data_IF_610999530820
#
_entry.id   IF_610999530820
#
_cell.length_a   1.000
_cell.length_b   1.000
_cell.length_c   1.000
_cell.angle_alpha   90.00
_cell.angle_beta   90.00
_cell.angle_gamma   90.00
#
_symmetry.space_group_name_H-M   'P 1'
#
loop_
_entity.id
_entity.type
_entity.pdbx_description
1 polymer ?
#
# COMPACT_ATOMS: atom_id res chain seq x y z
N UNK A 1 6.31 -3.07 -36.87
CA UNK A 1 5.14 -3.62 -36.05
C UNK A 1 4.88 -4.75 -35.56
N UNK A 2 6.20 -5.58 -35.79
CA UNK A 2 6.26 -6.62 -34.35
C UNK A 2 6.15 -6.64 -33.33
N UNK A 3 6.60 -5.13 -32.80
CA UNK A 3 6.67 -5.06 -31.50
C UNK A 3 5.08 -4.94 -30.62
N UNK A 4 4.29 -4.63 -31.81
CA UNK A 4 2.80 -3.97 -31.21
C UNK A 4 1.80 -5.55 -30.79
N UNK A 5 2.31 -6.66 -31.23
CA UNK A 5 1.41 -7.55 -30.84
C UNK A 5 2.12 -8.10 -29.93
N UNK A 6 3.43 -8.11 -29.42
CA UNK A 6 3.94 -8.68 -28.53
C UNK A 6 3.58 -7.90 -27.02
N UNK A 7 3.44 -6.82 -27.08
CA UNK A 7 2.71 -6.53 -26.08
C UNK A 7 1.16 -6.32 -25.53
N UNK A 8 0.63 -6.94 -26.81
CA UNK A 8 -1.15 -7.21 -26.24
C UNK A 8 -1.19 -8.37 -25.95
N UNK A 9 -0.38 -9.26 -26.30
CA UNK A 9 0.07 -11.03 -26.00
C UNK A 9 -0.03 -10.79 -24.44
N UNK A 10 1.15 -9.88 -23.89
CA UNK A 10 1.87 -9.74 -22.40
C UNK A 10 0.59 -9.28 -21.65
N UNK A 11 -0.60 -7.78 -21.91
CA UNK A 11 -1.26 -7.56 -21.56
C UNK A 11 -2.61 -8.28 -21.56
N UNK A 12 -2.91 -9.56 -22.25
CA UNK A 12 -3.78 -10.87 -22.08
C UNK A 12 -3.29 -11.54 -21.06
N UNK A 13 -2.08 -11.97 -21.11
CA UNK A 13 -1.38 -12.92 -20.28
C UNK A 13 -1.59 -12.29 -18.91
N UNK A 14 -1.49 -11.61 -18.27
CA UNK A 14 -1.75 -11.04 -17.34
C UNK A 14 -2.88 -10.07 -16.74
N UNK A 15 -3.68 -9.88 -17.37
CA UNK A 15 -5.09 -9.93 -17.18
C UNK A 15 -6.11 -11.12 -16.99
N UNK A 16 -5.22 -12.52 -17.99
CA UNK A 16 -6.00 -13.71 -17.81
C UNK A 16 -5.18 -13.83 -16.33
N UNK A 17 -4.07 -13.99 -15.70
CA UNK A 17 -3.80 -14.08 -14.64
C UNK A 17 -4.09 -13.17 -13.46
N UNK A 18 -4.69 -12.11 -13.95
CA UNK A 18 -5.38 -11.72 -12.85
C UNK A 18 -6.93 -12.45 -12.19
N UNK A 19 -7.13 -12.77 -13.59
CA UNK A 19 -8.54 -12.61 -13.38
C UNK A 19 -8.59 -14.31 -12.70
N UNK A 20 -7.78 -15.19 -12.95
CA UNK A 20 -7.46 -16.54 -12.30
C UNK A 20 -7.33 -16.43 -10.63
N UNK A 21 -6.68 -15.36 -10.52
CA UNK A 21 -6.36 -15.27 -8.65
C UNK A 21 -7.81 -14.12 -8.07
N UNK A 22 -8.56 -13.78 -9.30
CA UNK A 22 -9.61 -13.06 -8.83
C UNK A 22 -10.82 -13.76 -7.87
N UNK A 23 -10.75 -15.13 -8.35
CA UNK A 23 -12.05 -16.17 -8.12
C UNK A 23 -12.38 -16.80 -6.45
N UNK A 24 -12.08 -16.13 -5.44
CA UNK A 24 -12.25 -16.64 -4.05
C UNK A 24 -12.25 -15.68 -3.47
N UNK A 25 -14.24 -15.24 -3.01
CA UNK A 25 -14.34 -14.42 -2.05
C UNK A 25 -16.06 -14.78 -2.34
N UNK A 26 -16.77 -15.68 -2.15
CA UNK A 26 -18.12 -15.72 -1.97
C UNK A 26 -18.47 -16.71 -0.99
N UNK A 27 -19.05 -16.26 0.03
CA UNK A 27 -19.48 -17.25 1.26
C UNK A 27 -20.78 -17.93 0.88
N UNK A 28 -20.69 -19.53 1.05
CA UNK A 28 -21.51 -20.21 0.40
C UNK A 28 -23.09 -19.85 1.38
N UNK A 29 -23.07 -19.54 2.49
CA UNK A 29 -24.41 -18.93 2.88
C UNK A 29 -24.16 -17.96 3.11
N UNK A 30 -25.34 -16.96 2.89
CA UNK A 30 -25.67 -15.87 2.73
C UNK A 30 -25.46 -14.94 4.01
N UNK A 31 -24.76 -13.73 4.32
CA UNK A 31 -23.88 -12.91 5.69
C UNK A 31 -23.26 -14.21 6.71
N UNK A 32 -22.73 -14.88 6.39
CA UNK A 32 -22.98 -16.49 7.18
C UNK A 32 -21.28 -16.73 7.18
N UNK A 33 -20.59 -15.93 7.72
CA UNK A 33 -18.85 -16.47 7.75
C UNK A 33 -18.71 -17.75 7.99
N UNK A 34 -17.46 -18.54 7.36
CA UNK A 34 -17.63 -19.85 7.88
C UNK A 34 -17.39 -20.40 9.55
N UNK A 35 -16.63 -19.54 10.00
CA UNK A 35 -16.61 -19.91 11.80
C UNK A 35 -17.52 -19.07 12.29
N UNK A 36 -18.80 -18.70 11.35
CA UNK A 36 -19.81 -18.80 12.42
C UNK A 36 -20.74 -19.97 12.43
N UNK A 37 -20.02 -20.92 11.07
CA UNK A 37 -20.57 -21.89 10.95
C UNK A 37 -20.55 -23.21 11.81
N UNK A 38 -21.22 -24.42 12.11
CA UNK A 38 -20.79 -25.91 12.70
C UNK A 38 -21.14 -26.89 12.28
N UNK A 39 -20.52 -27.99 12.03
CA UNK A 39 -20.64 -29.25 11.47
C UNK A 39 -21.88 -29.96 11.72
N UNK A 40 -22.40 -30.04 10.89
CA UNK A 40 -24.01 -30.91 10.97
C UNK A 40 -24.43 -32.44 11.04
N UNK A 41 -23.23 -32.84 10.49
CA UNK A 41 -23.31 -34.39 10.01
C UNK A 41 -23.96 -35.46 10.88
N UNK A 42 -23.78 -34.95 12.35
CA UNK A 42 -24.29 -36.03 13.22
C UNK A 42 -25.67 -35.09 13.86
N UNK A 43 -26.36 -34.20 13.51
CA UNK A 43 -27.47 -33.09 13.67
C UNK A 43 -28.44 -33.77 13.65
N UNK A 44 -29.58 -34.10 13.70
CA UNK A 44 -30.89 -34.36 13.88
C UNK A 44 -32.06 -34.00 12.93
N UNK A 45 -31.88 -34.33 11.50
CA UNK A 45 -32.92 -33.56 10.63
C UNK A 45 -34.26 -33.27 10.97
N UNK A 46 -34.62 -32.60 10.54
CA UNK A 46 -36.77 -32.38 10.67
C UNK A 46 -37.21 -33.17 9.23
N UNK A 47 -38.64 -33.11 9.30
CA UNK A 47 -39.04 -33.43 8.08
C UNK A 47 -38.95 -31.89 7.17
N UNK A 48 -39.29 -30.77 7.80
CA UNK A 48 -39.18 -29.13 7.08
C UNK A 48 -37.77 -29.29 6.89
N UNK A 49 -36.99 -30.20 6.59
CA UNK A 49 -35.13 -29.44 6.28
C UNK A 49 -34.79 -28.96 7.01
N UNK A 50 -34.83 -28.78 8.68
CA UNK A 50 -33.94 -27.80 9.61
C UNK A 50 -33.40 -28.89 9.93
N UNK A 51 -32.01 -28.60 10.96
CA UNK A 51 -31.37 -29.49 11.68
C UNK A 51 -31.59 -28.91 13.14
N UNK A 52 -31.29 -30.22 13.70
CA UNK A 52 -31.82 -30.19 15.52
C UNK A 52 -30.28 -29.91 15.99
N UNK A 53 -29.30 -29.03 16.43
CA UNK A 53 -27.95 -28.97 17.14
C UNK A 53 -28.10 -28.53 18.64
N UNK A 54 -27.48 -29.34 19.32
CA UNK A 54 -27.55 -28.60 20.56
C UNK A 54 -28.80 -28.10 21.56
N UNK A 55 -30.18 -28.21 21.06
CA UNK A 55 -30.94 -27.96 21.06
C UNK A 55 -31.31 -26.20 20.36
N UNK A 56 -30.38 -25.92 19.23
CA UNK A 56 -30.96 -25.19 18.64
C UNK A 56 -31.55 -25.63 17.56
N UNK A 57 -32.73 -24.90 16.36
CA UNK A 57 -33.11 -25.33 15.15
C UNK A 57 -32.37 -24.16 14.25
N UNK A 58 -31.80 -25.08 13.13
CA UNK A 58 -31.12 -24.51 11.95
C UNK A 58 -31.77 -24.46 10.92
N UNK A 59 -32.88 -23.50 10.27
CA UNK A 59 -32.96 -23.69 9.38
C UNK A 59 -32.56 -23.80 8.07
N UNK A 60 -33.92 -24.25 6.77
CA UNK A 60 -32.79 -24.78 5.86
C UNK A 60 -32.06 -23.30 4.94
N UNK A 61 -32.29 -22.42 5.27
CA UNK A 61 -31.72 -21.45 4.69
C UNK A 61 -30.61 -20.80 5.16
N UNK A 62 -30.04 -21.50 6.38
CA UNK A 62 -28.80 -21.30 7.11
C UNK A 62 -28.07 -22.68 7.46
N UNK A 63 -28.24 -23.23 6.34
CA UNK A 63 -27.76 -24.66 5.82
C UNK A 63 -26.59 -24.85 4.73
N UNK A 64 -25.43 -25.35 4.45
CA UNK A 64 -25.18 -25.36 3.27
C UNK A 64 -23.54 -26.89 3.13
N UNK A 65 -23.36 -27.01 2.41
CA UNK A 65 -22.62 -27.98 1.96
C UNK A 65 -21.07 -27.88 2.00
N UNK A 66 -20.21 -27.76 2.46
CA UNK A 66 -18.35 -27.50 2.29
C UNK A 66 -17.32 -28.23 1.92
N UNK A 67 -16.70 -28.15 1.13
CA UNK A 67 -16.05 -28.93 0.89
C UNK A 67 -14.28 -28.78 1.29
N UNK A 68 -14.41 -27.37 2.74
CA UNK A 68 -13.02 -27.17 3.08
C UNK A 68 -13.64 -26.98 4.37
N UNK A 69 -12.11 -26.72 5.65
CA UNK A 69 -12.17 -26.84 6.55
C UNK A 69 -11.72 -24.87 6.62
N UNK A 70 -11.83 -24.11 7.61
CA UNK A 70 -10.58 -23.25 7.68
C UNK A 70 -10.16 -23.44 8.91
N UNK A 71 -8.96 -23.47 8.77
CA UNK A 71 -7.57 -23.28 10.13
C UNK A 71 -7.73 -21.90 10.63
N UNK A 72 -7.66 -21.85 12.08
CA UNK A 72 -7.07 -20.95 12.68
C UNK A 72 -6.46 -19.43 12.28
N UNK A 73 -5.63 -19.43 11.33
CA UNK A 73 -5.07 -18.70 10.69
C UNK A 73 -5.58 -18.24 9.13
N UNK A 74 -6.81 -18.38 9.02
CA UNK A 74 -7.69 -18.28 7.92
C UNK A 74 -7.45 -18.93 6.64
N UNK A 75 -5.97 -19.96 6.54
CA UNK A 75 -6.39 -20.82 5.50
C UNK A 75 -7.27 -22.43 5.66
N UNK A 76 -7.41 -22.37 4.26
CA UNK A 76 -8.76 -23.42 4.29
C UNK A 76 -7.72 -24.80 3.39
N UNK A 77 -8.33 -25.74 4.47
CA UNK A 77 -7.85 -27.16 4.18
C UNK A 77 -9.23 -27.98 3.50
N UNK A 78 -8.64 -28.60 2.00
CA UNK A 78 -9.80 -29.35 1.30
C UNK A 78 -10.06 -30.53 2.05
N UNK A 79 -11.28 -31.13 2.52
CA UNK A 79 -11.76 -32.05 3.43
C UNK A 79 -13.34 -32.60 2.60
N UNK A 80 -13.36 -33.64 2.55
CA UNK A 80 -14.58 -34.60 2.25
C UNK A 80 -15.72 -33.48 2.23
N UNK A 81 -16.43 -33.48 1.47
CA UNK A 81 -18.27 -32.54 1.69
C UNK A 81 -18.65 -33.38 3.01
N UNK A 82 -18.93 -31.97 3.07
CA UNK A 82 -19.79 -32.12 4.76
C UNK A 82 -20.45 -30.98 4.81
N UNK A 83 -21.62 -31.10 6.16
CA UNK A 83 -23.02 -30.14 5.84
C UNK A 83 -22.67 -29.23 6.96
N UNK A 84 -22.85 -28.29 7.37
CA UNK A 84 -22.92 -26.83 7.95
C UNK A 84 -23.41 -26.14 8.64
N UNK A 85 -23.78 -25.35 9.21
CA UNK A 85 -25.14 -24.46 9.50
C UNK A 85 -24.31 -23.43 10.40
N UNK A 86 -25.42 -22.39 9.89
CA UNK A 86 -24.91 -20.83 10.79
C UNK A 86 -25.47 -20.70 11.95
N UNK A 87 -25.28 -21.47 12.93
CA UNK A 87 -25.62 -21.56 14.38
C UNK A 87 -25.46 -20.60 15.36
N UNK A 88 -24.34 -19.93 14.89
CA UNK A 88 -23.79 -18.55 15.81
C UNK A 88 -24.60 -17.26 15.35
N UNK A 89 -25.77 -17.08 14.33
CA UNK A 89 -26.86 -16.17 14.15
C UNK A 89 -27.54 -16.08 14.70
N UNK A 90 -28.12 -17.39 14.96
CA UNK A 90 -29.24 -17.60 16.09
C UNK A 90 -29.11 -17.64 17.68
N UNK A 91 -27.82 -18.43 17.79
CA UNK A 91 -27.49 -18.19 19.25
C UNK A 91 -26.22 -18.16 19.39
N UNK A 92 -26.21 -17.05 20.85
CA UNK A 92 -24.76 -16.42 21.20
C UNK A 92 -23.82 -17.86 20.91
N UNK A 93 -22.49 -17.66 20.28
CA UNK A 93 -21.42 -18.31 20.27
C UNK A 93 -20.06 -18.02 21.10
N UNK A 94 -19.46 -18.59 21.55
CA UNK A 94 -17.86 -18.11 22.01
C UNK A 94 -17.05 -19.41 21.00
N UNK A 95 -15.93 -18.71 20.26
CA UNK A 95 -15.00 -19.24 19.62
C UNK A 95 -13.81 -19.55 21.29
N UNK A 96 -13.19 -21.54 20.91
CA UNK A 96 -12.44 -21.39 21.96
C UNK A 96 -11.14 -21.58 21.04
N UNK A 97 -9.71 -21.03 21.80
CA UNK A 97 -8.48 -21.21 21.35
C UNK A 97 -7.70 -22.51 20.94
N UNK A 98 -7.58 -22.83 19.80
CA UNK A 98 -6.73 -23.72 19.32
C UNK A 98 -5.80 -24.44 19.98
N UNK A 99 -4.73 -22.28 20.20
CA UNK A 99 -3.07 -23.30 20.22
C UNK A 99 -2.72 -22.21 21.91
N UNK A 100 -1.72 -22.24 21.63
CA UNK A 100 -1.45 -21.48 23.19
C UNK A 100 -1.18 -20.13 23.09
N UNK A 101 -2.02 -18.95 23.14
CA UNK A 101 -1.55 -17.63 22.90
C UNK A 101 -1.11 -16.80 24.31
N UNK A 102 -1.14 -15.71 24.40
CA UNK A 102 -1.07 -15.00 25.22
C UNK A 102 -2.15 -14.24 25.88
N UNK A 103 -2.41 -14.59 27.51
CA UNK A 103 -3.48 -13.82 27.91
C UNK A 103 -3.46 -12.48 27.63
N UNK A 104 -5.01 -11.98 27.92
CA UNK A 104 -5.48 -10.37 27.73
C UNK A 104 -5.02 -9.82 28.78
N UNK A 105 -5.30 -10.44 29.83
CA UNK A 105 -5.41 -9.64 31.30
C UNK A 105 -4.27 -10.11 32.17
N UNK A 106 -3.58 -9.07 32.58
CA UNK A 106 -3.01 -9.50 34.38
C UNK A 106 -4.19 -9.05 35.51
N UNK A 107 -4.50 -9.75 36.28
CA UNK A 107 -5.04 -9.88 37.42
C UNK A 107 -6.31 -8.24 37.55
N UNK A 108 -7.62 -8.71 37.20
CA UNK A 108 -8.84 -8.43 37.72
C UNK A 108 -9.68 -8.74 37.18
N UNK A 109 -10.90 -9.54 37.54
CA UNK A 109 -12.15 -9.56 37.16
C UNK A 109 -13.07 -8.86 36.83
N UNK A 110 -14.37 -8.88 35.78
CA UNK A 110 -15.37 -8.38 35.84
C UNK A 110 -15.51 -7.00 34.90
N UNK A 111 -14.92 -6.75 34.08
CA UNK A 111 -15.49 -5.20 33.47
C UNK A 111 -17.39 -5.93 32.65
N UNK A 112 -18.36 -4.59 33.30
CA UNK A 112 -19.61 -5.36 32.68
C UNK A 112 -19.03 -5.71 31.21
N UNK A 113 -19.73 -7.22 30.97
CA UNK A 113 -20.05 -7.73 29.64
C UNK A 113 -21.05 -8.20 29.28
N UNK A 114 -22.28 -6.92 29.09
CA UNK A 114 -23.33 -6.80 29.47
C UNK A 114 -23.98 -7.92 28.02
N UNK A 115 -23.57 -7.64 26.79
CA UNK A 115 -23.34 -7.97 25.64
C UNK A 115 -22.10 -9.01 24.70
N UNK A 116 -20.86 -9.03 25.76
CA UNK A 116 -19.67 -9.88 25.32
C UNK A 116 -19.08 -9.17 24.15
N UNK A 117 -19.43 -8.14 24.69
CA UNK A 117 -17.88 -6.73 24.27
C UNK A 117 -17.31 -6.67 25.20
N UNK A 118 -15.79 -6.51 24.60
CA UNK A 118 -14.42 -6.53 25.65
C UNK A 118 -14.00 -5.61 25.46
N UNK A 119 -13.43 -4.35 26.33
CA UNK A 119 -12.45 -3.46 26.36
C UNK A 119 -10.93 -3.73 26.84
N UNK A 120 -10.47 -3.71 25.45
CA UNK A 120 -8.56 -4.08 26.05
C UNK A 120 -8.16 -2.84 27.00
N UNK A 121 -7.47 -2.89 27.55
CA UNK A 121 -7.05 -1.76 28.50
C UNK A 121 -5.93 -1.17 28.18
N UNK A 122 -5.22 -2.03 27.40
CA UNK A 122 -3.92 -1.20 26.21
C UNK A 122 -3.87 -0.25 25.91
N UNK A 123 -4.62 -0.35 24.39
CA UNK A 123 -5.48 0.67 23.80
C UNK A 123 -7.12 0.92 23.32
N UNK A 124 -7.10 0.64 24.80
CA UNK A 124 -9.01 0.99 24.93
C UNK A 124 -9.85 0.78 23.32
N UNK A 125 -9.24 -0.35 22.76
CA UNK A 125 -10.04 -1.06 21.89
C UNK A 125 -11.17 -1.77 22.21
N UNK A 126 -12.33 -1.62 21.93
CA UNK A 126 -13.36 -2.25 21.88
C UNK A 126 -13.42 -3.25 21.18
N UNK A 127 -13.71 -4.47 21.67
CA UNK A 127 -13.51 -6.01 20.91
C UNK A 127 -15.29 -6.41 21.43
N UNK A 128 -14.83 -6.74 19.81
CA UNK A 128 -16.72 -7.75 19.51
C UNK A 128 -16.29 -8.84 19.79
N UNK A 129 -17.58 -9.76 19.60
CA UNK A 129 -17.35 -11.59 19.80
C UNK A 129 -16.12 -12.59 18.88
N UNK A 130 -15.65 -12.01 17.89
CA UNK A 130 -15.11 -12.02 16.59
C UNK A 130 -13.68 -11.85 16.83
N UNK A 131 -13.54 -10.69 17.95
CA UNK A 131 -12.23 -10.00 17.70
C UNK A 131 -11.74 -11.20 18.76
N UNK A 132 -12.12 -11.81 19.59
CA UNK A 132 -11.44 -12.60 20.60
C UNK A 132 -11.90 -14.18 20.77
N UNK A 133 -10.85 -14.87 21.23
CA UNK A 133 -11.24 -16.79 21.99
C UNK A 133 -11.36 -16.60 22.94
N UNK A 134 -12.32 -17.64 23.48
CA UNK A 134 -11.76 -17.93 25.14
C UNK A 134 -11.09 -18.83 25.67
N UNK A 135 -9.92 -19.05 26.22
CA UNK A 135 -9.22 -20.41 26.64
C UNK A 135 -9.46 -20.91 28.27
N UNK A 136 -9.01 -21.83 28.79
CA UNK A 136 -9.23 -22.14 30.02
C UNK A 136 -7.91 -21.99 30.25
N UNK A 137 -7.17 -20.97 31.34
CA UNK A 137 -6.56 -21.03 32.53
C UNK A 137 -6.20 -21.57 34.01
N UNK A 138 -5.09 -22.25 33.96
CA UNK A 138 -5.29 -22.65 35.61
C UNK A 138 -4.58 -21.57 36.75
N UNK A 139 -5.79 -21.22 37.43
CA UNK A 139 -5.35 -19.76 38.48
C UNK A 139 -5.83 -20.26 39.67
N UNK A 140 -5.02 -20.77 40.63
CA UNK A 140 -4.97 -21.24 42.01
C UNK A 140 -5.32 -22.56 42.17
N UNK A 141 -5.40 -23.66 40.96
CA UNK A 141 -5.74 -24.88 40.86
C UNK A 141 -7.54 -24.91 40.15
N UNK A 142 -7.80 -23.80 39.85
CA UNK A 142 -8.99 -23.88 39.12
C UNK A 142 -8.91 -23.46 38.16
N UNK A 143 -9.51 -24.03 36.88
CA UNK A 143 -9.29 -24.03 35.57
C UNK A 143 -10.58 -22.53 35.62
N UNK A 144 -10.49 -21.62 35.14
CA UNK A 144 -10.85 -20.23 34.18
C UNK A 144 -11.01 -19.73 32.98
N UNK A 145 -12.46 -20.25 32.38
CA UNK A 145 -12.25 -19.30 31.07
C UNK A 145 -11.73 -17.50 30.49
N UNK A 146 -11.08 -17.16 30.11
CA UNK A 146 -10.32 -16.10 30.00
C UNK A 146 -10.39 -15.89 27.93
N UNK A 147 -10.60 -14.23 28.06
CA UNK A 147 -10.19 -13.94 26.87
C UNK A 147 -8.68 -14.08 26.49
N UNK A 148 -8.88 -14.25 25.22
CA UNK A 148 -7.52 -14.45 24.45
C UNK A 148 -8.04 -13.51 23.43
N UNK A 149 -6.71 -12.96 22.47
CA UNK A 149 -6.71 -12.44 21.38
C UNK A 149 -6.72 -13.44 20.31
N UNK A 150 -7.95 -13.21 19.43
CA UNK A 150 -7.84 -14.04 18.27
C UNK A 150 -7.08 -13.22 17.49
N UNK A 151 -5.72 -13.98 16.23
CA UNK A 151 -4.86 -12.96 15.67
C UNK A 151 -6.26 -12.55 14.94
N UNK A 152 -6.44 -11.08 14.95
CA UNK A 152 -7.08 -10.14 14.26
C UNK A 152 -6.95 -10.53 12.62
N UNK A 153 -7.99 -10.89 12.36
CA UNK A 153 -8.15 -11.34 10.93
C UNK A 153 -8.71 -9.85 10.97
N UNK A 154 -7.43 -9.42 9.78
CA UNK A 154 -7.59 -8.22 9.25
C UNK A 154 -8.63 -8.25 7.80
N UNK A 155 -9.53 -8.26 8.44
CA UNK A 155 -10.41 -7.58 7.22
C UNK A 155 -10.50 -6.39 6.91
N UNK A 156 -9.52 -6.66 5.46
CA UNK A 156 -8.80 -5.58 5.21
C UNK A 156 -10.05 -4.60 4.83
N UNK A 157 -9.65 -3.15 4.94
CA UNK A 157 -11.01 -2.50 4.98
C UNK A 157 -10.86 -1.96 4.02
N UNK A 158 -12.54 -1.84 3.32
CA UNK A 158 -13.14 -1.83 2.15
C UNK A 158 -12.18 -0.73 0.94
N UNK A 159 -11.76 0.04 2.03
CA UNK A 159 -11.16 1.56 1.45
C UNK A 159 -9.35 0.77 1.21
N UNK A 160 -8.62 0.05 1.33
CA UNK A 160 -7.56 -1.10 1.34
C UNK A 160 -7.78 -1.79 0.13
N UNK A 161 -8.98 -2.37 -0.04
CA UNK A 161 -9.23 -3.14 -1.26
C UNK A 161 -9.64 -2.57 -2.47
N UNK A 162 -10.34 -1.04 -2.45
CA UNK A 162 -10.87 -0.53 -3.61
C UNK A 162 -9.72 0.26 -3.80
N UNK A 163 -7.99 0.83 -3.02
CA UNK A 163 -7.23 1.16 -2.89
C UNK A 163 -6.34 0.57 -4.31
N UNK A 164 -6.18 -1.08 -3.37
CA UNK A 164 -5.52 -1.81 -4.08
C UNK A 164 -5.70 -2.15 -5.61
N UNK A 165 -7.52 -2.62 -5.37
CA UNK A 165 -7.63 -2.25 -6.98
C UNK A 165 -7.25 -1.14 -8.09
N UNK A 166 -7.41 0.01 -7.35
CA UNK A 166 -7.04 1.51 -8.50
C UNK A 166 -5.86 1.05 -8.75
N UNK A 167 -4.65 1.03 -7.58
CA UNK A 167 -3.29 1.30 -7.86
C UNK A 167 -2.88 -0.23 -9.14
N UNK A 168 -3.28 -1.23 -8.93
CA UNK A 168 -3.38 -2.35 -9.78
C UNK A 168 -3.93 -2.18 -11.48
N UNK A 169 -4.79 -1.21 -11.17
CA UNK A 169 -5.55 -1.27 -12.64
C UNK A 169 -4.85 0.37 -13.47
N UNK A 170 -3.88 0.84 -12.48
CA UNK A 170 -3.00 1.85 -12.78
C UNK A 170 -1.43 1.65 -13.26
N UNK A 171 -1.71 0.23 -12.72
CA UNK A 171 0.28 -0.06 -12.82
C UNK A 171 0.25 -0.14 -14.17
N UNK A 172 -0.43 -0.72 -15.06
CA UNK A 172 -0.30 -1.42 -16.50
C UNK A 172 0.30 0.21 -17.06
N UNK A 173 -0.68 1.09 -17.12
CA UNK A 173 -0.34 2.79 -17.84
C UNK A 173 1.05 3.17 -17.13
N UNK A 174 1.95 2.73 -15.92
CA UNK A 174 2.88 3.22 -15.61
C UNK A 174 3.92 2.77 -16.71
N UNK A 175 3.87 1.45 -16.55
CA UNK A 175 4.72 0.63 -17.81
C UNK A 175 4.69 0.98 -19.16
N UNK A 176 3.50 1.07 -19.43
CA UNK A 176 3.00 1.68 -20.83
C UNK A 176 3.72 2.99 -21.62
N UNK A 177 4.13 4.00 -20.10
CA UNK A 177 4.63 5.13 -20.02
C UNK A 177 6.08 4.89 -20.29
N UNK A 178 6.72 4.17 -19.10
CA UNK A 178 7.86 3.77 -19.57
C UNK A 178 8.62 3.35 -20.33
N UNK A 179 7.68 2.25 -21.10
CA UNK A 179 7.64 1.59 -22.58
C UNK A 179 7.80 2.38 -23.60
N UNK A 180 6.68 3.75 -23.70
CA UNK A 180 7.57 4.67 -25.08
C UNK A 180 8.24 5.60 -24.14
N UNK A 181 8.84 5.92 -23.27
CA UNK A 181 9.81 7.01 -23.15
C UNK A 181 11.00 6.66 -23.60
N UNK A 182 11.21 4.68 -23.55
CA UNK A 182 12.30 4.22 -23.75
C UNK A 182 12.64 3.89 -25.57
N UNK A 183 11.22 3.16 -25.91
CA UNK A 183 11.38 3.54 -27.02
C UNK A 183 11.64 3.84 -27.96
N UNK A 184 11.10 5.45 -27.86
CA UNK A 184 11.13 6.36 -29.04
C UNK A 184 12.96 7.34 -28.65
N UNK A 185 13.88 7.11 -29.61
CA UNK A 185 15.33 7.46 -29.21
C UNK A 185 15.29 8.97 -29.26
N UNK A 186 14.47 9.45 -29.57
CA UNK A 186 14.36 11.29 -29.55
C UNK A 186 14.00 11.47 -28.36
N UNK A 187 12.83 10.61 -27.07
CA UNK A 187 12.58 10.89 -26.33
C UNK A 187 13.96 10.40 -25.19
N UNK A 188 14.40 9.22 -25.13
CA UNK A 188 15.26 8.49 -24.12
C UNK A 188 16.50 9.16 -24.65
N UNK A 189 16.93 9.91 -25.56
CA UNK A 189 18.03 10.44 -25.46
C UNK A 189 17.94 12.01 -24.65
N UNK A 190 17.32 12.27 -24.02
CA UNK A 190 17.01 14.05 -23.73
C UNK A 190 17.39 13.44 -21.94
N UNK A 191 18.20 14.02 -21.70
CA UNK A 191 18.76 14.07 -20.06
C UNK A 191 17.63 13.86 -18.77
N UNK A 192 16.71 14.75 -19.28
CA UNK A 192 15.76 14.94 -18.26
C UNK A 192 14.57 13.70 -18.15
N UNK A 193 14.03 13.26 -19.79
CA UNK A 193 13.48 11.87 -19.93
C UNK A 193 14.23 10.76 -19.43
N UNK A 194 15.79 10.91 -19.51
CA UNK A 194 16.29 9.48 -18.50
C UNK A 194 15.45 9.17 -16.79
N UNK A 195 16.10 10.71 -16.53
CA UNK A 195 15.73 11.09 -14.98
C UNK A 195 14.32 10.85 -14.41
N UNK A 196 13.20 11.43 -16.06
CA UNK A 196 11.70 10.34 -15.57
C UNK A 196 11.32 8.93 -15.83
N UNK A 197 12.54 8.68 -16.75
CA UNK A 197 12.26 6.89 -16.55
C UNK A 197 12.52 6.32 -15.23
N UNK A 198 13.55 6.84 -15.12
CA UNK A 198 14.46 6.76 -13.39
C UNK A 198 12.94 6.54 -12.43
N UNK A 199 12.20 7.61 -12.09
CA UNK A 199 11.42 8.20 -11.46
C UNK A 199 10.15 7.22 -11.63
N UNK A 200 9.53 7.27 -12.76
CA UNK A 200 8.46 6.34 -13.18
C UNK A 200 8.72 4.96 -12.92
N UNK A 201 9.79 3.76 -13.03
CA UNK A 201 10.39 2.92 -12.71
C UNK A 201 10.51 2.54 -11.26
N UNK A 202 11.01 3.67 -10.56
CA UNK A 202 10.50 3.68 -8.64
C UNK A 202 9.49 3.34 -8.72
N UNK A 203 8.39 4.40 -8.82
CA UNK A 203 7.28 4.31 -8.48
C UNK A 203 6.58 2.98 -9.17
N UNK A 204 6.43 2.40 -10.19
CA UNK A 204 5.86 0.91 -11.08
C UNK A 204 6.84 -0.07 -9.77
N UNK A 205 8.04 -0.22 -9.58
CA UNK A 205 8.59 -1.51 -8.51
C UNK A 205 7.80 -1.34 -6.92
N UNK A 206 7.65 0.04 -6.53
CA UNK A 206 7.22 0.39 -5.62
C UNK A 206 5.58 -0.23 -5.05
N UNK A 207 4.87 0.05 -6.21
CA UNK A 207 3.75 0.44 -6.12
C UNK A 207 3.16 -1.19 -6.41
N UNK A 208 3.73 -2.34 -7.29
CA UNK A 208 4.47 -3.07 -7.20
C UNK A 208 4.55 -3.99 -5.88
N UNK A 209 5.12 -4.01 -5.50
CA UNK A 209 5.40 -4.30 -4.22
C UNK A 209 4.48 -4.23 -2.83
N UNK A 210 4.07 -3.07 -3.04
CA UNK A 210 2.77 -2.74 -2.01
C UNK A 210 1.42 -3.19 -2.29
N UNK A 211 0.92 -3.64 -3.45
CA UNK A 211 -0.15 -4.83 -4.69
C UNK A 211 0.22 -6.23 -3.70
N UNK A 212 1.61 -6.21 -3.82
CA UNK A 212 1.62 -7.88 -3.34
C UNK A 212 1.46 -8.13 -2.01
N UNK A 213 1.72 -7.24 -1.54
CA UNK A 213 1.71 -7.48 0.32
C UNK A 213 -0.32 -6.88 0.40
N UNK A 214 -0.84 -6.31 -0.20
CA UNK A 214 -2.17 -6.00 0.12
C UNK A 214 -2.74 -7.37 -0.36
N UNK A 215 -2.43 -8.05 -2.00
CA UNK A 215 -3.20 -9.14 -2.71
C UNK A 215 -3.26 -10.28 -1.54
N UNK A 216 -2.69 -10.35 -0.79
CA UNK A 216 -1.52 -11.80 0.32
C UNK A 216 -2.49 -11.34 1.56
N UNK A 217 -4.13 -12.21 1.57
CA UNK A 217 -4.36 -12.94 2.98
C UNK A 217 -3.42 -13.19 3.94
N UNK A 218 -2.94 -14.32 3.78
CA UNK A 218 -2.30 -15.22 4.97
C UNK A 218 -0.62 -14.14 5.06
N UNK A 219 -0.24 -13.11 4.56
CA UNK A 219 0.43 -12.17 5.20
C UNK A 219 2.06 -13.06 4.37
N UNK A 220 2.98 -12.45 4.77
CA UNK A 220 4.27 -12.99 4.43
C UNK A 220 5.26 -13.56 5.82
N UNK A 221 6.30 -14.31 5.57
CA UNK A 221 7.26 -14.73 6.77
C UNK A 221 7.86 -13.76 6.69
N UNK A 222 8.34 -13.33 7.91
CA UNK A 222 8.90 -12.20 8.35
C UNK A 222 10.45 -12.05 7.50
N UNK A 223 10.96 -12.86 6.98
CA UNK A 223 12.53 -12.58 5.89
C UNK A 223 11.78 -11.73 4.79
N UNK A 224 10.89 -12.19 4.41
CA UNK A 224 10.06 -12.41 3.05
C UNK A 224 9.46 -11.37 3.01
N UNK A 225 8.26 -10.64 3.93
CA UNK A 225 8.13 -9.72 4.21
C UNK A 225 9.08 -8.53 4.65
N UNK A 226 10.17 -8.61 5.55
CA UNK A 226 11.17 -7.57 5.62
C UNK A 226 11.86 -7.13 4.25
N UNK A 227 12.07 -8.14 3.18
CA UNK A 227 12.48 -7.98 1.87
C UNK A 227 11.30 -7.24 1.17
N UNK A 228 10.08 -7.55 0.57
CA UNK A 228 9.25 -6.78 0.25
C UNK A 228 9.34 -4.90 0.68
N UNK A 229 8.84 -4.99 2.09
CA UNK A 229 9.19 -4.01 2.69
C UNK A 229 10.32 -2.85 2.41
N UNK A 230 11.46 -3.86 2.83
CA UNK A 230 12.74 -2.51 2.40
C UNK A 230 12.75 -2.09 0.55
N UNK A 231 12.18 -2.89 -0.33
CA UNK A 231 12.53 -3.02 -1.40
C UNK A 231 11.31 -1.99 -1.91
N UNK A 232 9.72 -2.02 -1.40
CA UNK A 232 9.75 -1.09 -1.66
C UNK A 232 9.83 0.25 -1.18
N UNK A 233 10.41 0.39 0.17
CA UNK A 233 10.68 1.92 0.94
C UNK A 233 11.88 2.17 -0.13
N UNK A 234 13.08 1.45 -0.34
CA UNK A 234 13.96 2.41 -1.26
C UNK A 234 13.62 2.56 -2.68
N UNK A 235 12.32 2.19 -3.44
CA UNK A 235 12.02 2.70 -4.22
C UNK A 235 11.20 3.77 -4.46
N UNK A 236 9.98 3.86 -3.29
CA UNK A 236 9.95 4.86 -2.90
C UNK A 236 10.20 6.24 -2.84
N UNK A 237 11.56 5.85 -1.72
CA UNK A 237 12.20 7.22 -1.37
C UNK A 237 13.23 7.57 -2.89
N UNK A 238 13.65 6.66 -3.98
CA UNK A 238 14.16 6.78 -4.93
C UNK A 238 12.89 7.30 -6.12
N UNK A 239 11.54 7.58 -5.33
CA UNK A 239 10.92 8.18 -6.69
C UNK A 239 10.80 9.66 -6.04
N UNK A 240 11.37 9.89 -4.86
CA UNK A 240 11.56 11.17 -4.26
C UNK A 240 12.61 11.92 -4.61
N UNK A 241 13.66 11.02 -4.67
CA UNK A 241 15.40 11.95 -4.99
C UNK A 241 15.26 12.32 -6.33
N UNK A 242 14.64 11.31 -7.08
CA UNK A 242 14.63 11.56 -9.06
C UNK A 242 13.99 12.51 -8.95
N UNK A 243 12.56 12.52 -8.44
CA UNK A 243 11.64 14.01 -8.43
C UNK A 243 12.59 15.35 -8.22
N UNK A 244 13.37 14.82 -6.96
CA UNK A 244 14.58 16.24 -6.82
C UNK A 244 15.16 16.67 -7.94
N UNK A 245 15.86 15.05 -8.35
CA UNK A 245 16.92 15.83 -9.51
C UNK A 245 16.47 16.03 -10.90
N UNK A 246 15.19 15.83 -11.02
CA UNK A 246 14.06 16.52 -12.55
C UNK A 246 14.62 18.02 -11.77
N UNK A 247 13.58 18.40 -10.93
CA UNK A 247 13.45 19.60 -10.20
C UNK A 247 14.89 21.01 -10.41
N UNK A 248 15.91 20.31 -10.26
CA UNK A 248 16.91 20.07 -9.80
C UNK A 248 17.75 20.73 -11.51
N UNK A 249 17.62 19.47 -12.32
CA UNK A 249 17.95 20.06 -13.94
C UNK A 249 17.28 20.60 -14.55
N UNK A 250 15.80 20.91 -14.46
CA UNK A 250 15.04 22.01 -15.00
C UNK A 250 15.61 23.59 -14.45
N UNK A 251 15.79 23.13 -12.99
CA UNK A 251 16.27 24.58 -12.85
C UNK A 251 17.84 24.83 -13.07
N UNK A 252 19.02 24.28 -13.25
CA UNK A 252 20.03 24.12 -13.59
C UNK A 252 20.04 24.66 -15.00
N UNK A 253 19.13 23.96 -15.99
CA UNK A 253 18.73 24.20 -17.65
C UNK A 253 18.44 25.75 -17.93
N UNK A 254 17.94 26.20 -16.63
CA UNK A 254 17.26 27.82 -16.92
C UNK A 254 18.37 28.51 -16.53
N UNK A 255 19.32 28.07 -15.99
CA UNK A 255 20.41 29.23 -14.99
C UNK A 255 21.71 28.67 -16.02
N UNK A 256 21.82 28.02 -16.84
CA UNK A 256 23.29 27.32 -17.57
C UNK A 256 22.45 27.39 -19.37
N UNK A 257 23.18 27.72 -20.02
CA UNK A 257 22.81 27.36 -21.35
C UNK A 257 23.25 25.70 -21.76
N UNK A 258 23.00 24.92 -21.25
CA UNK A 258 23.45 23.13 -21.30
C UNK A 258 22.99 22.42 -23.03
N UNK A 259 22.71 23.45 -23.32
CA UNK A 259 22.13 23.05 -24.64
C UNK A 259 23.59 22.30 -25.68
N UNK A 260 24.17 22.68 -25.37
CA UNK A 260 25.39 23.04 -26.43
C UNK A 260 26.94 22.14 -25.80
N UNK A 261 26.32 21.28 -24.46
CA UNK A 261 27.15 20.38 -24.15
C UNK A 261 26.89 18.68 -24.78
N UNK A 262 28.59 18.25 -25.09
CA UNK A 262 28.81 17.08 -25.88
C UNK A 262 28.16 15.96 -25.43
N UNK A 263 27.65 15.10 -25.88
CA UNK A 263 27.07 14.02 -25.37
C UNK A 263 27.67 13.17 -24.53
N UNK A 264 28.87 12.95 -24.38
CA UNK A 264 29.85 13.11 -22.67
C UNK A 264 29.87 13.18 -22.24
N UNK A 265 29.37 14.63 -21.79
CA UNK A 265 29.19 15.19 -20.68
C UNK A 265 27.53 15.22 -20.04
N UNK A 266 26.60 14.69 -20.87
CA UNK A 266 25.57 14.51 -20.70
C UNK A 266 25.66 13.44 -19.61
N UNK A 267 26.32 12.07 -20.46
CA UNK A 267 26.37 10.63 -19.52
C UNK A 267 26.76 11.07 -18.09
N UNK A 268 28.08 11.89 -17.94
CA UNK A 268 28.97 12.46 -16.27
C UNK A 268 27.75 12.79 -16.10
N UNK A 269 27.32 13.83 -16.09
CA UNK A 269 25.92 14.55 -15.37
C UNK A 269 24.79 13.64 -14.86
N UNK A 270 24.35 12.62 -15.75
CA UNK A 270 23.10 11.72 -15.75
C UNK A 270 24.14 10.49 -14.92
N UNK A 271 25.45 10.68 -14.96
CA UNK A 271 26.06 9.08 -13.57
C UNK A 271 26.08 9.99 -12.30
N UNK A 272 26.49 11.21 -11.99
CA UNK A 272 26.64 12.24 -10.73
C UNK A 272 25.06 12.48 -10.51
N UNK A 273 23.78 12.08 -11.03
CA UNK A 273 22.68 12.17 -10.58
C UNK A 273 22.11 11.35 -9.97
N UNK A 274 22.10 10.12 -10.34
CA UNK A 274 22.67 8.71 -10.08
C UNK A 274 23.03 8.00 -9.05
N UNK A 275 24.20 8.98 -9.24
CA UNK A 275 24.73 8.61 -8.02
C UNK A 275 23.76 9.05 -6.13
N UNK A 276 23.84 9.84 -7.17
CA UNK A 276 23.19 10.80 -5.34
C UNK A 276 21.49 10.21 -5.66
N UNK A 277 20.57 9.78 -6.57
CA UNK A 277 19.24 9.37 -6.18
C UNK A 277 19.63 8.05 -6.18
N UNK A 278 20.14 7.09 -6.37
CA UNK A 278 20.12 5.92 -5.58
C UNK A 278 21.16 5.81 -4.60
N UNK A 279 22.33 6.72 -4.16
CA UNK A 279 23.14 6.34 -3.40
C UNK A 279 22.27 6.88 -1.73
N UNK A 280 21.52 8.00 -2.15
CA UNK A 280 20.76 8.33 -0.29
C UNK A 280 19.90 7.54 -0.09
N UNK A 281 18.90 7.23 -0.92
CA UNK A 281 18.20 5.82 -0.75
C UNK A 281 18.19 4.21 0.00
N UNK A 282 19.95 4.22 -0.41
CA UNK A 282 20.25 3.42 -0.16
C UNK A 282 20.84 3.01 1.08
N UNK A 283 21.59 4.57 0.97
CA UNK A 283 21.96 4.59 2.86
C UNK A 283 20.97 4.96 3.82
N UNK A 284 19.75 5.16 3.03
CA UNK A 284 18.68 5.10 4.32
C UNK A 284 18.09 3.90 4.81
N UNK A 285 17.57 3.40 3.35
CA UNK A 285 17.51 1.62 3.55
C UNK A 285 18.34 0.92 4.19
N UNK A 286 19.62 0.96 4.37
CA UNK A 286 20.84 0.20 4.99
C UNK A 286 20.92 0.90 6.21
N UNK A 287 20.38 1.96 6.75
CA UNK A 287 20.16 2.41 8.11
C UNK A 287 19.23 1.87 8.49
N UNK A 288 17.82 2.19 8.14
CA UNK A 288 16.60 2.11 8.76
C UNK A 288 16.67 0.06 9.14
N UNK A 289 16.91 -0.69 7.71
CA UNK A 289 17.10 -2.19 7.94
C UNK A 289 18.30 -2.12 9.62
N UNK A 290 19.34 -1.42 9.60
CA UNK A 290 20.36 -1.55 10.74
C UNK A 290 19.78 -1.28 12.07
N UNK A 291 19.22 -0.51 12.04
CA UNK A 291 18.27 0.05 13.65
C UNK A 291 16.88 -0.97 13.41
N UNK A 292 16.58 -1.68 12.56
CA UNK A 292 15.32 -2.52 13.00
C UNK A 292 16.11 -3.95 13.55
N UNK A 293 17.34 -4.14 13.48
CA UNK A 293 17.57 -5.36 13.63
C UNK A 293 18.88 -4.83 15.16
N UNK A 294 18.93 -3.91 15.78
CA UNK A 294 19.77 -3.21 16.52
C UNK A 294 19.06 -3.27 17.59
N UNK A 295 19.88 -3.60 18.86
CA UNK A 295 19.30 -3.60 20.08
C UNK A 295 18.68 -2.24 20.94
N UNK A 296 17.92 -1.48 19.91
CA UNK A 296 17.06 -0.17 20.73
C UNK A 296 15.90 -0.75 21.00
N UNK A 297 15.31 0.52 21.85
CA UNK A 297 13.73 0.56 22.37
C UNK A 297 12.98 -0.03 20.99
N UNK A 298 11.74 -0.63 20.79
CA UNK A 298 10.99 -0.79 19.86
C UNK A 298 10.42 0.36 19.82
N UNK A 299 9.75 1.64 19.76
CA UNK A 299 9.59 2.95 19.13
C UNK A 299 10.54 3.75 18.65
N UNK A 300 11.98 3.22 18.19
CA UNK A 300 13.03 3.45 17.52
C UNK A 300 13.16 2.76 16.40
N UNK A 301 12.51 1.73 16.05
CA UNK A 301 12.23 0.35 15.20
C UNK A 301 11.41 0.60 14.12
N UNK A 302 11.92 0.81 12.64
CA UNK A 302 11.13 0.89 11.59
C UNK A 302 9.61 0.22 12.05
N UNK A 303 9.86 -1.07 12.55
CA UNK A 303 8.98 -2.21 12.45
C UNK A 303 8.21 -2.91 10.77
N UNK A 304 9.28 -2.58 9.88
CA UNK A 304 9.18 -3.49 8.66
C UNK A 304 9.45 -5.09 9.28
N UNK A 305 8.54 -6.07 8.37
CA UNK A 305 8.88 -7.34 8.78
C UNK A 305 8.38 -7.97 9.77
N UNK A 306 8.13 -7.34 11.30
CA UNK A 306 7.64 -6.92 12.59
C UNK A 306 6.18 -6.87 12.57
N UNK A 307 4.97 -5.90 12.20
CA UNK A 307 3.89 -6.08 12.43
C UNK A 307 3.18 -5.74 10.62
N UNK A 308 4.02 -5.13 9.95
CA UNK A 308 3.48 -5.40 8.30
C UNK A 308 4.60 -5.40 7.28
N UNK A 309 4.34 -5.66 5.90
CA UNK A 309 5.78 -5.56 4.94
C UNK A 309 5.72 -4.21 4.77
N UNK A 310 5.09 -3.29 5.83
CA UNK A 310 5.60 -1.91 5.35
C UNK A 310 6.18 -1.15 6.72
N UNK A 311 6.59 -0.08 6.69
CA UNK A 311 6.85 1.14 7.97
C UNK A 311 5.54 1.03 8.38
N UNK A 312 5.97 1.02 10.36
CA UNK A 312 4.67 0.89 11.01
C UNK A 312 4.01 2.38 11.29
N UNK A 313 3.08 2.21 11.11
CA UNK A 313 2.16 3.86 11.13
C UNK A 313 2.12 4.09 12.20
N UNK A 314 1.71 3.08 13.40
CA UNK A 314 1.22 3.40 14.76
C UNK A 314 2.38 3.52 14.94
N UNK A 315 2.75 5.26 15.28
CA UNK A 315 3.77 5.96 16.10
C UNK A 315 4.33 6.79 15.39
N UNK A 316 6.24 6.88 15.69
CA UNK A 316 6.68 8.14 15.05
C UNK A 316 7.67 7.65 14.22
N UNK A 317 7.62 5.93 14.09
CA UNK A 317 8.45 5.38 12.58
C UNK A 317 8.47 6.02 11.48
N UNK A 318 7.62 6.18 10.73
CA UNK A 318 7.05 6.41 9.32
C UNK A 318 7.49 7.82 9.15
N UNK A 319 7.02 8.50 10.23
CA UNK A 319 7.67 10.24 10.15
C UNK A 319 9.22 10.14 10.63
N UNK A 320 9.98 9.23 11.27
CA UNK A 320 11.31 9.48 11.64
C UNK A 320 11.82 9.01 9.84
N UNK A 321 11.27 7.76 9.35
CA UNK A 321 12.20 7.06 8.44
C UNK A 321 11.77 7.56 6.67
N UNK A 322 10.58 7.99 7.32
CA UNK A 322 9.84 8.42 5.72
C UNK A 322 9.37 9.61 5.16
N UNK A 323 8.39 10.03 6.04
CA UNK A 323 7.58 10.99 5.91
C UNK A 323 8.43 12.43 5.82
N UNK A 324 9.50 12.84 7.34
CA UNK A 324 10.12 13.14 7.47
C UNK A 324 11.56 13.97 6.28
N UNK A 325 11.91 13.18 5.96
CA UNK A 325 12.85 13.21 4.78
C UNK A 325 12.39 13.58 3.53
N UNK A 326 11.13 13.21 3.33
CA UNK A 326 9.95 13.27 1.82
C UNK A 326 9.42 14.63 2.20
N UNK A 327 9.10 15.40 3.16
CA UNK A 327 8.76 16.45 3.51
C UNK A 327 9.91 17.54 2.85
N UNK A 328 10.90 17.49 3.15
CA UNK A 328 12.53 17.91 3.59
C UNK A 328 12.37 18.15 1.96
N UNK A 329 12.41 16.70 0.98
CA UNK A 329 12.81 17.00 -0.25
C UNK A 329 11.58 17.85 -1.11
N UNK A 330 10.25 17.96 -0.67
CA UNK A 330 9.16 18.37 -1.36
C UNK A 330 9.30 19.70 -0.86
N UNK A 331 10.19 20.05 0.06
CA UNK A 331 10.05 21.62 0.30
C UNK A 331 11.23 22.49 -0.17
N UNK A 332 12.09 21.36 -0.92
CA UNK A 332 13.63 22.13 -1.40
C UNK A 332 12.44 21.57 -2.69
N UNK A 333 12.08 20.94 -3.60
CA UNK A 333 11.33 21.08 -4.78
C UNK A 333 10.72 22.17 -4.75
N UNK A 334 9.93 22.39 -3.82
CA UNK A 334 8.61 23.90 -4.21
C UNK A 334 9.77 24.91 -4.30
N UNK A 335 10.66 25.08 -3.52
CA UNK A 335 11.60 26.31 -3.67
C UNK A 335 12.58 26.51 -5.18
N UNK A 336 13.09 25.10 -5.72
CA UNK A 336 13.50 25.17 -6.62
C UNK A 336 12.68 25.63 -8.26
N UNK A 337 11.19 24.86 -8.03
CA UNK A 337 10.32 25.14 -8.73
C UNK A 337 9.78 26.47 -8.72
N UNK A 338 9.80 27.33 -7.81
CA UNK A 338 9.53 28.68 -7.65
C UNK A 338 10.31 29.79 -8.32
N UNK A 339 11.52 29.41 -8.26
CA UNK A 339 12.66 30.16 -8.90
C UNK A 339 13.22 30.02 -10.11
N UNK A 340 12.96 28.49 -10.52
CA UNK A 340 12.77 28.39 -12.28
C UNK A 340 11.38 28.98 -12.90
N UNK A 341 10.40 29.06 -12.39
CA UNK A 341 9.62 29.59 -12.85
C UNK A 341 9.36 31.50 -12.52
N UNK A 342 10.38 31.82 -11.52
CA UNK A 342 10.26 33.42 -12.09
C UNK A 342 11.94 33.66 -13.15
N UNK A 343 12.79 32.84 -13.22
CA UNK A 343 13.78 33.19 -13.51
C UNK A 343 12.84 32.77 -15.66
N UNK A 344 12.19 31.86 -15.69
CA UNK A 344 11.10 32.02 -17.10
C UNK A 344 10.45 33.36 -16.83
N UNK A 345 9.64 34.03 -16.28
CA UNK A 345 9.17 35.02 -16.40
C UNK A 345 9.77 36.18 -16.40
N UNK A 346 11.17 36.30 -15.96
CA UNK A 346 12.38 37.24 -16.37
C UNK A 346 12.88 37.32 -17.88
N UNK A 347 13.25 35.82 -18.46
CA UNK A 347 13.52 35.81 -19.69
C UNK A 347 12.84 35.98 -20.30
N UNK A 348 11.02 35.47 -20.31
CA UNK A 348 10.32 35.87 -21.08
C UNK A 348 10.17 38.05 -21.48
N UNK A 349 10.36 38.63 -20.20
CA UNK A 349 10.38 39.88 -19.96
C UNK A 349 11.42 40.23 -21.17
N UNK A 350 12.45 39.65 -20.86
CA UNK A 350 13.61 40.07 -22.10
C UNK A 350 13.96 39.72 -23.47
N UNK A 351 12.86 38.90 -23.49
CA UNK A 351 12.99 38.12 -25.11
C UNK A 351 11.41 39.16 -25.61
N UNK A 352 10.37 39.43 -24.98
CA UNK A 352 9.68 40.13 -25.47
C UNK A 352 9.83 41.97 -26.01
N UNK A 353 10.81 42.06 -25.05
CA UNK A 353 11.68 43.52 -25.34
C UNK A 353 12.29 43.28 -26.68
N UNK A 354 13.24 42.12 -26.63
CA UNK A 354 14.31 42.00 -28.04
C UNK A 354 13.74 41.16 -28.81
N UNK A 355 12.99 41.91 -30.18
CA UNK A 355 12.78 41.40 -31.28
C UNK A 355 13.70 40.16 -31.73
N UNK A 356 14.19 39.13 -31.83
CA UNK A 356 15.29 38.17 -32.28
C UNK A 356 14.94 36.50 -32.22
N UNK A 357 14.84 36.17 -33.49
CA UNK A 357 14.74 34.78 -34.25
C UNK A 357 13.87 33.80 -33.74
N UNK A 358 13.18 33.19 -34.99
CA UNK A 358 12.05 31.97 -34.70
C UNK A 358 12.76 30.73 -33.78
N UNK A 359 14.13 30.37 -34.01
CA UNK A 359 14.42 29.60 -33.27
C UNK A 359 14.43 29.65 -31.21
N UNK A 360 14.81 30.90 -31.29
CA UNK A 360 15.37 31.10 -29.78
C UNK A 360 13.61 31.24 -29.61
N UNK A 361 12.73 31.82 -30.25
CA UNK A 361 10.72 31.61 -29.53
C UNK A 361 10.64 29.73 -29.61
N UNK A 362 10.89 29.42 -30.65
CA UNK A 362 10.42 27.66 -30.36
C UNK A 362 11.47 27.47 -29.06
N UNK A 363 12.73 27.54 -29.05
CA UNK A 363 13.10 26.92 -27.93
C UNK A 363 12.54 27.46 -26.75
N UNK A 364 12.02 28.79 -26.11
CA UNK A 364 11.57 29.20 -24.74
C UNK A 364 10.20 28.25 -24.97
N UNK A 365 9.60 27.93 -25.63
CA UNK A 365 8.25 27.10 -25.91
C UNK A 365 8.32 25.86 -25.68
N UNK A 366 9.50 25.03 -25.99
CA UNK A 366 9.44 23.91 -25.61
C UNK A 366 10.07 23.74 -24.23
N UNK A 367 11.22 24.89 -23.72
CA UNK A 367 11.16 24.83 -22.19
C UNK A 367 10.18 25.28 -21.42
N UNK A 368 9.20 26.15 -21.46
CA UNK A 368 8.17 26.09 -21.30
C UNK A 368 7.25 25.42 -21.01
N UNK A 369 6.89 24.37 -22.32
CA UNK A 369 5.94 23.03 -21.86
C UNK A 369 7.02 22.04 -21.38
N UNK A 370 8.55 22.01 -21.16
CA UNK A 370 8.47 20.83 -19.74
C UNK A 370 8.73 21.15 -18.57
N UNK A 371 8.45 22.75 -18.39
CA UNK A 371 8.50 23.35 -16.91
C UNK A 371 6.97 22.63 -16.80
N UNK A 372 5.71 23.53 -17.53
CA UNK A 372 4.68 23.01 -17.22
C UNK A 372 4.17 21.39 -16.79
N UNK A 373 4.95 20.53 -18.08
CA UNK A 373 4.93 18.72 -17.33
C UNK A 373 5.25 18.86 -16.19
N UNK A 374 6.74 19.38 -15.54
CA UNK A 374 7.14 18.68 -14.78
C UNK A 374 6.38 19.02 -12.99
N UNK A 375 5.72 20.27 -13.78
CA UNK A 375 5.27 21.36 -12.22
C UNK A 375 3.79 20.52 -12.01
N UNK A 376 2.83 19.74 -13.20
CA UNK A 376 1.67 18.87 -13.28
C UNK A 376 2.48 17.70 -12.43
N UNK A 377 3.35 17.17 -12.71
CA UNK A 377 3.84 16.19 -12.13
C UNK A 377 4.31 15.97 -10.97
N UNK A 378 4.85 17.21 -10.19
CA UNK A 378 5.14 18.07 -8.93
C UNK A 378 3.92 18.20 -8.09
N UNK A 379 2.75 18.52 -9.06
CA UNK A 379 1.57 18.94 -8.19
C UNK A 379 0.74 17.86 -7.74
N UNK A 380 0.31 16.85 -9.21
CA UNK A 380 -0.11 15.72 -8.54
C UNK A 380 0.92 14.55 -7.40
N UNK A 381 2.01 14.76 -7.64
CA UNK A 381 2.60 13.58 -6.50
C UNK A 381 2.67 14.69 -5.15
N UNK A 382 3.25 15.84 -4.91
CA UNK A 382 3.72 16.64 -3.97
C UNK A 382 2.49 16.63 -2.71
N UNK A 383 1.24 17.25 -3.96
CA UNK A 383 0.01 17.46 -3.13
C UNK A 383 -0.10 15.98 -2.99
N UNK A 384 -0.28 14.92 -2.97
CA UNK A 384 -0.85 13.22 -2.85
C UNK A 384 -0.33 13.23 -1.49
N UNK A 385 1.04 13.31 -1.79
CA UNK A 385 2.12 12.91 -0.89
C UNK A 385 1.55 13.74 0.54
N UNK A 386 1.78 15.45 0.65
CA UNK A 386 1.26 16.41 1.43
C UNK A 386 0.06 15.83 2.32
N UNK A 387 -1.03 15.43 1.35
CA UNK A 387 -2.55 15.31 1.94
C UNK A 387 -2.41 13.78 2.83
N UNK A 388 -1.48 12.66 2.19
CA UNK A 388 -1.11 11.46 3.10
C UNK A 388 -0.14 11.85 4.40
N UNK A 389 0.35 12.60 4.78
CA UNK A 389 0.90 13.39 5.74
C UNK A 389 0.19 13.87 7.00
N UNK A 390 -0.22 14.74 6.37
CA UNK A 390 -1.83 15.47 6.87
C UNK A 390 -2.65 14.28 7.54
N UNK A 391 -2.66 13.21 6.78
CA UNK A 391 -3.68 11.93 7.46
C UNK A 391 -3.29 11.18 8.57
N UNK A 392 -1.96 10.92 8.58
CA UNK A 392 -0.89 10.37 9.32
C UNK A 392 -1.17 11.35 10.99
N UNK A 393 -0.49 12.89 10.59
CA UNK A 393 -0.63 13.32 11.63
C UNK A 393 -1.93 14.29 12.47
N UNK A 394 -3.24 13.39 12.02
CA UNK A 394 -4.49 13.39 12.76
C UNK A 394 -4.85 12.11 13.22
N UNK A 395 -3.98 11.03 12.60
CA UNK A 395 -4.59 10.54 13.17
C UNK A 395 -6.09 9.27 13.16
N UNK A 396 -6.01 8.34 13.55
CA UNK A 396 -7.20 7.12 12.68
C UNK A 396 -8.50 7.80 13.04
N UNK A 397 -9.20 8.51 13.78
CA UNK A 397 -10.24 9.13 14.19
C UNK A 397 -10.72 9.97 13.19
N UNK A 398 -9.71 11.06 12.58
CA UNK A 398 -10.71 11.82 11.63
C UNK A 398 -9.85 11.39 9.93
N UNK A 399 -9.17 10.59 10.29
CA UNK A 399 -8.89 9.23 8.66
C UNK A 399 -9.88 8.83 8.16
N UNK A 400 -10.84 8.31 8.99
CA UNK A 400 -12.43 7.46 8.24
C UNK A 400 -12.77 8.84 7.06
N UNK A 401 -12.17 10.28 7.28
CA UNK A 401 -13.51 11.00 6.63
C UNK A 401 -13.12 11.19 4.94
N UNK A 402 -14.35 11.40 4.39
CA UNK A 402 -14.37 10.96 2.87
C UNK A 402 -12.96 11.77 2.14
N UNK A 403 -12.75 13.06 2.90
CA UNK A 403 -11.67 13.77 2.14
C UNK A 403 -10.07 12.90 1.85
N UNK A 404 -9.94 12.29 3.32
CA UNK A 404 -8.63 11.13 2.88
C UNK A 404 -8.81 9.79 2.29
N UNK A 405 -9.99 9.43 2.37
CA UNK A 405 -10.34 8.47 1.01
C UNK A 405 -10.24 8.82 -0.29
N UNK A 406 -10.30 9.85 -0.53
CA UNK A 406 -10.44 10.51 -1.83
C UNK A 406 -9.00 11.11 -2.19
N UNK A 407 -7.98 11.29 -1.44
CA UNK A 407 -6.96 11.59 -1.64
C UNK A 407 -6.22 10.47 -1.71
N UNK A 408 -6.24 9.15 -0.80
CA UNK A 408 -5.64 7.84 -1.13
C UNK A 408 -6.28 7.54 -2.63
N UNK A 409 -7.45 7.18 -3.14
CA UNK A 409 -7.66 6.74 -4.20
C UNK A 409 -7.06 7.49 -5.57
N UNK A 410 -6.46 9.25 -5.26
CA UNK A 410 -5.73 10.14 -5.99
C UNK A 410 -4.36 9.50 -6.44
N UNK A 411 -4.01 9.18 -4.78
CA UNK A 411 -2.72 8.72 -5.04
C UNK A 411 -2.76 7.18 -5.53
N UNK A 412 -3.67 6.26 -5.18
CA UNK A 412 -3.41 5.05 -6.01
C UNK A 412 -4.06 5.20 -7.74
N UNK A 413 -4.13 6.48 -8.44
CA UNK A 413 -4.40 6.28 -9.36
C UNK A 413 -3.62 7.31 -10.14
N UNK A 414 -2.28 7.67 -9.74
CA UNK A 414 -0.90 8.16 -10.11
C UNK A 414 -0.47 7.91 -11.47
N UNK A 415 -0.76 6.36 -11.70
CA UNK A 415 -0.01 5.62 -12.82
C UNK A 415 -0.98 5.83 -13.84
N UNK A 416 -2.45 6.01 -13.86
CA UNK A 416 -3.47 6.77 -15.00
C UNK A 416 -3.12 7.90 -14.70
N UNK A 417 -3.12 8.75 -14.16
CA UNK A 417 -2.77 10.30 -14.34
C UNK A 417 -1.42 10.65 -14.93
N UNK A 418 -0.32 10.11 -15.11
CA UNK A 418 0.59 10.55 -15.18
C UNK A 418 0.69 9.86 -16.89
N UNK A 419 0.09 8.71 -17.27
CA UNK A 419 -0.07 8.34 -18.73
C UNK A 419 -1.15 9.53 -19.60
N UNK A 420 -2.00 9.79 -18.88
CA UNK A 420 -2.66 10.65 -19.76
C UNK A 420 -2.18 12.44 -19.92
N UNK A 421 -0.85 12.23 -19.01
CA UNK A 421 -0.26 13.96 -19.16
C UNK A 421 0.11 13.58 -19.94
#
# INVERSE_FOLDING_TARGET
MMIKLHVHTFFLLYIVIYLMNSHYVLSNIPNCPFGDTVELTDAHRLDNGSYRYEGVLVPPHLIDHYDYIELYNGEQHDVPWHLRGCVCQIKNCFKLCCTPGKALYNTNPMGNCENGTLLREYDKAKLTRRDYCMTAISINETFQLQPYNCPIIETTSSTVKVNTTVMLISLPFLFLTILTYWAIPELYNILHNKCLICYLFSLAIANTMIISVNMRADGYKTVTCTIIGSVAYFFYLGAFFWLNVICFDIWVAFCRDLKNLPQNSKCKIFLKYSLYAWGLPTCMTVVTIALQFSNIPNQFKSGIGYSHCWLQIEGWSAMMYFHGPCLLLITINTIMFCLSVRKIYSDRKQFRDISRSADSARYLKSQEHSVWLFFRLFVVMGVSWILEMIGYLLGREQNDSLFFKVADGFNASQGLIIFCL
#
